data_IF_507765862428
#
_entry.id   IF_507765862428
#
_cell.length_a   1.000
_cell.length_b   1.000
_cell.length_c   1.000
_cell.angle_alpha   90.00
_cell.angle_beta   90.00
_cell.angle_gamma   90.00
#
_symmetry.space_group_name_H-M   'P 1'
#
loop_
_entity.id
_entity.type
_entity.pdbx_description
1 polymer ?
#
# COMPACT_ATOMS: atom_id res chain seq x y z
N UNK A 1 7.76 7.43 -16.65
CA UNK A 1 7.84 5.78 -15.98
C UNK A 1 8.37 5.72 -14.32
N UNK A 2 8.86 6.95 -13.97
CA UNK A 2 8.71 6.79 -12.56
C UNK A 2 7.61 6.31 -11.30
N UNK A 3 6.68 7.25 -12.23
CA UNK A 3 4.92 6.93 -10.57
C UNK A 3 4.90 5.50 -10.75
N UNK A 4 5.26 4.84 -11.80
CA UNK A 4 4.40 2.96 -11.93
C UNK A 4 5.62 2.59 -10.76
N UNK A 5 6.65 2.91 -11.03
CA UNK A 5 7.41 2.12 -9.47
C UNK A 5 6.97 1.83 -8.31
N UNK A 6 7.45 3.64 -8.24
CA UNK A 6 6.31 4.03 -6.92
C UNK A 6 5.24 2.98 -6.42
N UNK A 7 4.08 2.85 -7.99
CA UNK A 7 2.73 2.38 -7.00
C UNK A 7 3.05 1.09 -7.06
N UNK A 8 3.78 0.63 -7.82
CA UNK A 8 4.30 -0.99 -7.81
C UNK A 8 4.76 -1.46 -6.35
N UNK A 9 5.63 -0.44 -5.88
CA UNK A 9 6.49 -0.28 -4.48
C UNK A 9 5.35 -0.11 -3.84
N UNK A 10 4.66 0.73 -3.20
CA UNK A 10 3.01 0.92 -2.34
C UNK A 10 2.04 0.12 -2.56
N UNK A 11 2.04 -0.64 -3.78
CA UNK A 11 0.93 -1.40 -3.94
C UNK A 11 1.51 -2.93 -3.31
N UNK A 12 2.91 -2.94 -3.58
CA UNK A 12 3.45 -4.50 -3.00
C UNK A 12 3.13 -4.52 -1.15
N UNK A 13 4.01 -3.14 -1.44
CA UNK A 13 4.07 -3.35 0.85
C UNK A 13 2.26 -3.32 0.92
N UNK A 14 1.19 -2.65 0.61
CA UNK A 14 0.10 -2.47 1.17
C UNK A 14 -1.01 -4.00 1.04
N UNK A 15 -0.33 -4.94 -0.52
CA UNK A 15 -0.55 -5.76 -0.57
C UNK A 15 0.00 -6.95 0.81
N UNK A 16 0.98 -6.85 0.78
CA UNK A 16 1.91 -8.18 1.88
C UNK A 16 1.13 -7.32 3.25
N UNK A 17 1.03 -6.02 3.65
CA UNK A 17 0.14 -5.57 5.22
C UNK A 17 -1.95 -6.00 5.11
N UNK A 18 -2.15 -5.99 3.95
CA UNK A 18 -3.31 -6.07 4.02
C UNK A 18 -3.60 -7.78 3.56
N UNK A 19 -3.45 -8.34 3.18
CA UNK A 19 -3.47 -9.88 2.61
C UNK A 19 -3.16 -10.73 4.16
N UNK A 20 -3.90 -11.81 4.28
CA UNK A 20 -3.74 -12.51 4.92
C UNK A 20 -2.43 -13.50 5.29
N UNK A 21 -1.99 -13.86 3.53
CA UNK A 21 -1.10 -14.74 3.35
C UNK A 21 0.05 -13.93 3.04
N UNK A 22 0.66 -12.70 3.30
CA UNK A 22 1.52 -11.51 3.18
C UNK A 22 2.24 -11.54 4.29
N UNK A 23 1.24 -12.36 5.66
CA UNK A 23 2.61 -12.36 6.82
C UNK A 23 2.75 -13.50 6.86
N UNK A 24 2.56 -14.94 6.37
CA UNK A 24 3.00 -16.44 6.35
C UNK A 24 4.25 -16.20 5.48
N UNK A 25 4.41 -15.13 4.48
CA UNK A 25 6.04 -14.76 3.73
C UNK A 25 6.51 -14.14 4.29
N UNK A 26 5.85 -13.50 4.95
CA UNK A 26 6.95 -12.32 6.05
C UNK A 26 7.66 -13.05 7.52
N UNK A 27 6.88 -13.87 8.19
CA UNK A 27 7.42 -15.01 8.73
C UNK A 27 8.96 -15.37 8.41
N UNK A 28 8.87 -15.69 7.20
CA UNK A 28 10.03 -16.77 6.31
C UNK A 28 11.32 -15.73 6.54
N UNK A 29 10.67 -14.34 6.14
CA UNK A 29 11.75 -13.36 5.87
C UNK A 29 12.19 -12.39 6.96
N UNK A 30 11.52 -12.50 8.20
CA UNK A 30 11.55 -11.92 9.38
C UNK A 30 12.81 -11.76 10.17
N UNK A 31 13.59 -12.37 9.48
CA UNK A 31 14.98 -12.63 10.10
C UNK A 31 16.18 -12.12 9.35
N UNK A 32 15.90 -12.37 7.79
CA UNK A 32 16.65 -11.38 6.83
C UNK A 32 16.21 -9.46 7.04
N UNK A 33 15.00 -9.27 7.59
CA UNK A 33 14.63 -8.02 7.61
C UNK A 33 15.22 -7.75 8.97
N UNK A 34 14.98 -8.24 10.04
CA UNK A 34 15.65 -7.32 11.28
C UNK A 34 17.11 -6.91 11.63
N UNK A 35 17.60 -7.98 10.49
CA UNK A 35 19.49 -7.35 10.42
C UNK A 35 19.46 -6.66 9.45
N UNK A 36 18.49 -6.49 8.47
CA UNK A 36 18.84 -5.04 7.65
C UNK A 36 18.29 -3.55 7.83
N UNK A 37 17.15 -4.10 9.02
CA UNK A 37 16.34 -2.41 10.03
C UNK A 37 17.32 -2.34 11.06
N UNK A 38 18.54 -3.25 11.74
CA UNK A 38 19.35 -3.50 12.69
C UNK A 38 20.84 -2.52 11.88
N UNK A 39 21.01 -1.99 10.64
CA UNK A 39 21.36 -1.15 10.56
C UNK A 39 21.66 0.12 10.80
N UNK A 40 22.84 0.75 11.10
CA UNK A 40 22.95 2.29 11.63
C UNK A 40 22.30 3.26 10.73
N UNK A 41 22.55 2.92 9.13
CA UNK A 41 22.15 3.41 7.92
C UNK A 41 20.61 3.40 7.87
N UNK A 42 19.94 2.65 8.51
CA UNK A 42 18.28 2.57 8.34
C UNK A 42 17.93 3.04 9.44
N UNK A 43 18.24 3.37 10.83
CA UNK A 43 18.32 4.79 11.76
C UNK A 43 18.46 5.88 12.10
N UNK A 44 19.47 6.27 11.20
CA UNK A 44 19.86 7.63 10.48
C UNK A 44 18.96 8.34 9.45
N UNK A 45 18.94 7.47 8.38
CA UNK A 45 18.08 7.87 7.51
C UNK A 45 16.11 7.91 7.55
N UNK A 46 15.95 6.64 8.71
CA UNK A 46 14.52 7.21 9.21
C UNK A 46 13.85 8.28 9.83
N UNK A 47 15.18 8.77 10.53
CA UNK A 47 15.03 9.98 11.42
C UNK A 47 14.58 11.65 10.30
N UNK A 48 15.67 11.43 9.32
CA UNK A 48 15.69 12.79 8.19
C UNK A 48 14.31 12.39 7.53
N UNK A 49 14.19 11.61 7.28
CA UNK A 49 12.84 10.46 6.26
C UNK A 49 11.76 10.99 6.86
N UNK A 50 10.94 10.70 8.00
CA UNK A 50 9.84 10.59 8.32
C UNK A 50 9.27 12.10 9.29
N UNK A 51 10.74 13.19 9.47
CA UNK A 51 10.41 14.59 9.76
C UNK A 51 9.92 15.52 8.55
N UNK A 52 9.84 14.65 7.06
CA UNK A 52 9.59 15.51 5.83
C UNK A 52 7.95 15.27 5.63
N UNK A 53 8.45 13.51 5.82
CA UNK A 53 6.98 12.81 5.29
C UNK A 53 6.18 13.19 6.62
N UNK A 54 6.35 13.62 7.75
CA UNK A 54 5.12 13.64 8.76
C UNK A 54 4.48 15.11 8.25
N UNK A 55 5.39 16.22 7.81
CA UNK A 55 4.72 17.65 7.75
C UNK A 55 4.01 17.03 6.19
N UNK A 56 4.57 16.47 5.61
CA UNK A 56 4.19 16.68 4.08
C UNK A 56 2.37 15.84 4.25
N UNK A 57 2.38 14.97 4.64
CA UNK A 57 1.34 13.85 5.09
C UNK A 57 0.95 14.78 5.94
N UNK A 58 1.29 15.71 6.76
CA UNK A 58 0.05 17.07 7.69
C UNK A 58 -0.63 17.64 6.96
N UNK A 59 -0.11 18.15 5.77
CA UNK A 59 -0.80 19.70 5.36
C UNK A 59 -1.49 18.73 3.97
N UNK A 60 -1.17 17.30 3.66
CA UNK A 60 -1.67 16.61 2.66
C UNK A 60 -3.30 15.69 3.22
N UNK A 61 -2.88 15.60 4.55
CA UNK A 61 -4.28 14.43 5.37
C UNK A 61 -5.75 14.77 4.78
N UNK A 62 -5.95 15.53 4.77
CA UNK A 62 -7.49 16.55 4.52
C UNK A 62 -7.85 15.54 3.28
N UNK A 63 -6.58 15.84 1.63
CA UNK A 63 -7.11 15.49 0.63
C UNK A 63 -6.63 14.21 0.26
N UNK A 64 -5.31 14.13 0.77
CA UNK A 64 -5.69 12.31 0.59
C UNK A 64 -6.41 11.33 1.02
N UNK A 65 -7.57 11.87 2.52
CA UNK A 65 -8.81 10.98 3.01
C UNK A 65 -9.53 11.01 1.79
N UNK A 66 -9.71 12.34 1.22
CA UNK A 66 -11.14 12.25 0.59
C UNK A 66 -10.96 11.66 -0.98
N UNK A 67 -9.78 11.60 -1.40
CA UNK A 67 -9.33 10.73 -2.51
C UNK A 67 -9.16 9.08 -2.39
N UNK A 68 -9.19 9.05 -0.83
CA UNK A 68 -8.86 7.57 -1.26
C UNK A 68 -10.47 7.06 -0.98
N UNK A 69 -10.99 7.64 0.16
CA UNK A 69 -12.34 7.42 -0.20
C UNK A 69 -13.58 7.46 -1.18
N UNK A 70 -12.62 7.85 -1.82
CA UNK A 70 -13.01 9.14 -3.37
C UNK A 70 -13.38 7.41 -4.37
N UNK A 71 -11.98 6.83 -4.09
CA UNK A 71 -11.24 5.85 -5.11
C UNK A 71 -12.19 4.55 -4.92
N UNK A 72 -11.87 4.63 -3.32
CA UNK A 72 -12.74 3.09 -2.81
C UNK A 72 -14.10 3.26 -3.19
N UNK A 73 -15.19 4.46 -3.38
CA UNK A 73 -15.99 4.47 -3.38
C UNK A 73 -16.77 3.95 -4.71
N UNK A 74 -15.70 4.49 -5.89
CA UNK A 74 -15.64 4.42 -7.38
C UNK A 74 -15.62 2.93 -7.99
N UNK A 75 -14.45 2.58 -6.95
CA UNK A 75 -14.25 0.72 -7.16
C UNK A 75 -14.92 -0.01 -6.38
N UNK A 76 -16.22 0.23 -5.07
CA UNK A 76 -17.03 -0.44 -4.76
C UNK A 76 -18.32 -0.30 -5.67
N UNK A 77 -18.38 0.97 -6.16
CA UNK A 77 -19.73 1.16 -6.65
C UNK A 77 -19.09 0.65 -8.45
N UNK A 78 -18.23 0.57 -8.82
CA UNK A 78 -17.91 -0.24 -10.18
C UNK A 78 -17.58 -1.94 -10.14
N UNK A 79 -18.47 -2.36 -9.26
CA UNK A 79 -18.63 -3.96 -9.16
C UNK A 79 -19.04 -4.46 -10.47
N UNK A 80 -18.42 -4.81 -11.56
CA UNK A 80 -19.28 -5.33 -12.95
C UNK A 80 -20.13 -6.11 -12.16
N UNK A 81 -21.95 -6.30 -12.93
CA UNK A 81 -22.58 -7.36 -12.64
C UNK A 81 -22.45 -8.32 -13.50
N UNK A 82 -21.83 -9.26 -12.61
CA UNK A 82 -21.96 -10.82 -12.99
C UNK A 82 -23.27 -11.26 -13.88
N UNK A 83 -23.04 -10.97 -15.35
CA UNK A 83 -23.81 -12.43 -16.52
C UNK A 83 -22.98 -13.00 -16.59
N UNK A 84 -22.94 -14.08 -16.82
CA UNK A 84 -23.55 -14.37 -17.81
C UNK A 84 -24.23 -16.07 -17.81
N UNK A 85 -25.78 -16.11 -18.03
CA UNK A 85 -26.34 -17.41 -18.60
C UNK A 85 -28.03 -17.04 -19.22
N UNK A 86 -28.35 -17.53 -19.67
CA UNK A 86 -28.34 -18.02 -20.98
C UNK A 86 -29.76 -17.54 -21.78
N UNK A 87 -29.74 -17.48 -23.05
CA UNK A 87 -31.68 -17.35 -23.68
C UNK A 87 -31.84 -18.55 -23.71
N UNK A 88 -32.74 -18.78 -22.87
CA UNK A 88 -33.74 -19.97 -22.84
C UNK A 88 -35.15 -18.99 -23.43
N UNK A 89 -35.35 -19.80 -25.05
CA UNK A 89 -36.50 -19.64 -26.22
C UNK A 89 -36.11 -19.65 -27.04
#
# INVERSE_FOLDING_TARGET
>A
MRSTLTFALGAGVGYVLGTRAGREKFDRMSAALRQAWETPAVQEQWGRASERIAETVREQRASLTERAVHAAKDTLGMAPPRRPDTPAG
#
